data_IF_291245147756
#
_entry.id   IF_291245147756
#
_cell.length_a   1.000
_cell.length_b   1.000
_cell.length_c   1.000
_cell.angle_alpha   90.00
_cell.angle_beta   90.00
_cell.angle_gamma   90.00
#
_symmetry.space_group_name_H-M   'P 1'
#
loop_
_entity.id
_entity.type
_entity.pdbx_description
1 polymer ?
#
# COMPACT_ATOMS: atom_id res chain seq x y z
N UNK A 1 -17.61 -0.83 -18.24
CA UNK A 1 -17.08 0.20 -17.37
C UNK A 1 -16.73 -0.53 -15.99
N UNK A 2 -15.48 -0.85 -15.68
CA UNK A 2 -14.80 -1.43 -13.80
C UNK A 2 -15.01 -0.31 -13.46
N UNK A 3 -16.05 -0.22 -11.88
CA UNK A 3 -16.19 0.36 -11.09
C UNK A 3 -14.69 -0.21 -10.07
N UNK A 4 -13.90 0.68 -10.54
CA UNK A 4 -12.29 1.07 -9.66
C UNK A 4 -11.52 0.05 -9.23
N UNK A 5 -11.14 -0.58 -10.02
CA UNK A 5 -9.70 -1.62 -9.78
C UNK A 5 -8.78 -0.98 -8.59
N UNK A 6 -8.54 -1.08 -7.68
CA UNK A 6 -7.40 -0.55 -6.91
C UNK A 6 -6.13 -1.24 -6.80
N UNK A 7 -4.86 -0.41 -7.04
CA UNK A 7 -3.58 -1.01 -6.85
C UNK A 7 -3.11 -0.59 -5.84
N UNK A 8 -2.50 -1.43 -5.34
CA UNK A 8 -1.85 -1.70 -4.03
C UNK A 8 -0.21 -1.49 -4.82
N UNK A 9 0.43 -0.17 -4.75
CA UNK A 9 1.91 0.12 -4.94
C UNK A 9 2.96 -0.24 -4.22
N UNK A 10 3.65 -0.83 -4.52
CA UNK A 10 4.45 -1.69 -2.36
C UNK A 10 6.33 -1.26 -2.98
N UNK A 11 6.42 -0.26 -2.38
CA UNK A 11 7.59 0.56 -2.51
C UNK A 11 8.96 -1.04 -2.39
N UNK A 12 10.18 -1.13 -3.36
CA UNK A 12 10.84 -2.80 -2.94
C UNK A 12 12.08 -1.90 -2.90
N UNK A 13 12.26 -0.52 -3.28
CA UNK A 13 13.84 -0.15 -2.65
C UNK A 13 14.28 0.43 -1.34
N UNK A 14 13.12 0.28 -0.25
CA UNK A 14 13.24 1.04 1.00
C UNK A 14 14.25 -0.12 1.52
N UNK A 15 15.24 0.29 2.17
CA UNK A 15 16.10 -0.73 3.16
C UNK A 15 15.60 -0.23 4.68
N UNK A 16 15.71 -0.83 5.50
CA UNK A 16 15.47 -1.36 6.79
C UNK A 16 16.72 -1.89 7.46
N UNK A 17 17.26 -0.93 7.98
CA UNK A 17 18.88 -1.25 8.99
C UNK A 17 18.71 -2.92 9.58
N UNK A 18 19.41 -3.53 9.88
CA UNK A 18 19.32 -5.01 10.08
C UNK A 18 20.94 -5.38 9.79
N UNK A 19 21.32 -4.81 11.75
CA UNK A 19 22.86 -5.58 11.83
C UNK A 19 22.91 -7.16 12.06
N UNK A 20 21.88 -7.59 11.60
CA UNK A 20 21.72 -9.34 11.61
C UNK A 20 21.87 -9.93 10.35
N UNK A 21 22.16 -9.33 9.37
CA UNK A 21 22.44 -9.52 7.87
C UNK A 21 23.52 -8.71 7.39
N UNK A 22 24.41 -9.46 6.29
CA UNK A 22 25.75 -9.42 5.92
C UNK A 22 25.42 -7.85 5.21
N UNK A 23 24.71 -7.49 4.61
CA UNK A 23 24.92 -5.93 3.98
C UNK A 23 23.95 -5.09 5.26
N UNK A 24 23.82 -5.94 5.94
CA UNK A 24 23.14 -4.35 7.10
C UNK A 24 21.95 -3.69 6.59
N UNK A 25 21.09 -4.31 5.86
CA UNK A 25 19.90 -4.14 5.65
C UNK A 25 18.93 -5.30 5.07
N UNK A 26 17.72 -5.38 5.24
CA UNK A 26 16.67 -6.02 4.57
C UNK A 26 15.72 -5.01 3.74
N UNK A 27 15.54 -5.41 2.49
CA UNK A 27 14.17 -5.43 1.53
C UNK A 27 13.19 -5.22 1.50
N UNK A 28 12.12 -4.85 3.06
CA UNK A 28 11.22 -5.46 3.17
C UNK A 28 9.85 -5.55 2.34
N UNK A 29 9.77 -4.31 1.20
CA UNK A 29 8.88 -4.36 0.21
C UNK A 29 9.16 -5.58 -0.38
N UNK A 30 9.83 -6.02 -0.91
CA UNK A 30 9.77 -7.40 -1.90
C UNK A 30 9.32 -8.42 -1.23
N UNK A 31 9.35 -8.41 -0.17
CA UNK A 31 8.82 -9.86 0.63
C UNK A 31 7.23 -9.29 0.86
N UNK A 32 6.75 -8.42 1.28
CA UNK A 32 5.25 -7.98 1.37
C UNK A 32 4.27 -7.77 -0.46
N UNK A 33 5.10 -7.33 -1.31
CA UNK A 33 4.74 -7.43 -2.39
C UNK A 33 4.05 -8.82 -3.06
N UNK A 34 5.20 -10.13 -2.56
CA UNK A 34 4.84 -11.23 -2.72
C UNK A 34 3.77 -11.65 -1.65
N UNK A 35 3.61 -11.49 -0.38
CA UNK A 35 3.03 -11.92 0.39
C UNK A 35 1.61 -11.08 0.16
N UNK A 36 1.55 -9.92 -0.48
CA UNK A 36 0.11 -9.41 -1.22
C UNK A 36 -0.25 -9.98 -2.14
N UNK A 37 0.48 -10.29 -3.24
CA UNK A 37 -0.12 -11.04 -4.46
C UNK A 37 -0.47 -12.33 -3.91
N UNK A 38 0.53 -13.43 -3.36
CA UNK A 38 -0.46 -14.81 -2.92
C UNK A 38 -1.38 -14.37 -1.72
N UNK A 39 -1.55 -13.46 -1.44
CA UNK A 39 -2.75 -13.22 -0.10
C UNK A 39 -4.31 -13.22 -1.07
N UNK A 40 -3.76 -12.23 -2.09
CA UNK A 40 -4.76 -12.04 -2.59
C UNK A 40 -5.57 -12.48 -4.01
N UNK A 41 -4.71 -13.51 -4.03
CA UNK A 41 -5.01 -14.43 -5.64
C UNK A 41 -6.14 -15.18 -5.88
N UNK A 42 -6.84 -15.29 -4.45
CA UNK A 42 -7.98 -16.53 -4.28
C UNK A 42 -9.24 -15.59 -3.82
N UNK A 43 -8.79 -14.08 -3.39
CA UNK A 43 -10.31 -14.05 -2.55
C UNK A 43 -9.96 -12.42 -2.80
N UNK A 44 -9.67 -11.32 -4.13
CA UNK A 44 -10.12 -10.34 -3.64
C UNK A 44 -10.31 -9.43 -4.97
N UNK A 45 -11.54 -10.41 -6.02
CA UNK A 45 -11.35 -9.56 -7.29
C UNK A 45 -11.71 -7.73 -7.03
N UNK A 46 -9.94 -7.27 -7.96
CA UNK A 46 -10.34 -6.01 -8.40
C UNK A 46 -9.44 -4.86 -7.49
N UNK A 47 -8.79 -6.10 -6.54
CA UNK A 47 -7.13 -5.64 -6.12
C UNK A 47 -6.02 -6.12 -6.96
N UNK A 48 -5.15 -5.12 -7.59
CA UNK A 48 -4.23 -5.52 -7.97
C UNK A 48 -2.87 -5.18 -7.18
N UNK A 49 -1.55 -6.34 -6.80
CA UNK A 49 -0.96 -5.43 -6.92
C UNK A 49 0.65 -5.56 -7.31
N UNK A 50 1.24 -3.91 -7.25
CA UNK A 50 2.38 -3.83 -8.49
C UNK A 50 3.24 -3.32 -7.23
N UNK A 51 4.70 -3.76 -8.10
CA UNK A 51 5.82 -2.88 -7.39
C UNK A 51 6.04 -1.53 -7.90
N UNK A 52 6.52 -0.59 -7.31
CA UNK A 52 6.88 0.51 -7.35
C UNK A 52 8.30 0.66 -7.10
N UNK A 53 9.15 1.18 -7.80
CA UNK A 53 10.32 1.56 -7.46
C UNK A 53 11.00 2.35 -6.66
N UNK A 54 10.32 3.42 -6.29
CA UNK A 54 10.95 4.21 -5.08
C UNK A 54 9.29 4.77 -4.83
N UNK A 55 8.82 5.06 -3.28
CA UNK A 55 8.09 5.81 -3.23
C UNK A 55 8.87 7.12 -2.21
N UNK A 56 10.01 7.61 -2.22
CA UNK A 56 10.38 8.27 -1.24
C UNK A 56 10.68 8.61 0.19
N UNK A 57 9.98 7.37 0.56
CA UNK A 57 9.24 7.43 2.13
C UNK A 57 10.32 6.03 2.96
N UNK A 58 12.04 6.67 2.50
CA UNK A 58 12.96 5.44 2.74
C UNK A 58 13.33 5.61 4.49
N UNK A 59 12.89 6.72 5.16
CA UNK A 59 12.72 6.81 6.59
C UNK A 59 11.73 5.92 7.22
N UNK A 60 10.72 5.68 6.55
CA UNK A 60 9.73 4.70 7.22
C UNK A 60 9.62 3.32 6.32
N UNK A 61 10.45 2.46 6.55
CA UNK A 61 10.33 1.28 5.65
C UNK A 61 9.65 -0.21 6.45
N UNK A 62 8.85 -0.34 5.97
CA UNK A 62 8.03 -1.01 4.55
C UNK A 62 7.09 0.27 4.32
N UNK A 63 7.00 0.55 2.82
CA UNK A 63 6.03 1.38 2.24
C UNK A 63 4.85 0.92 1.45
N UNK A 64 3.89 0.90 1.01
CA UNK A 64 3.09 0.81 0.03
C UNK A 64 2.17 2.33 -0.11
N UNK A 65 1.50 2.48 -1.65
CA UNK A 65 0.34 3.19 -1.66
C UNK A 65 -0.95 2.80 -1.93
N UNK A 66 -1.60 2.98 -1.94
CA UNK A 66 -3.06 2.34 -1.93
C UNK A 66 -4.15 3.24 -3.40
N UNK A 67 -4.61 3.20 -4.65
CA UNK A 67 -4.62 3.85 -5.22
C UNK A 67 -5.95 3.69 -6.60
N UNK A 68 -6.85 4.46 -6.51
CA UNK A 68 -7.68 4.20 -7.77
C UNK A 68 -8.05 5.31 -8.21
N UNK A 69 -8.50 5.40 -9.67
CA UNK A 69 -9.50 6.11 -10.40
C UNK A 69 -10.23 7.02 -9.75
N UNK A 70 -10.42 8.48 -9.42
CA UNK A 70 -11.15 9.37 -8.97
C UNK A 70 -10.82 9.08 -7.28
N UNK A 71 -10.18 8.52 -6.55
CA UNK A 71 -10.35 7.97 -5.44
C UNK A 71 -8.87 8.33 -4.65
N UNK A 72 -8.82 9.20 -3.20
CA UNK A 72 -7.93 9.95 -2.53
C UNK A 72 -6.64 8.43 -2.64
N UNK A 73 -5.14 9.03 -2.91
CA UNK A 73 -4.63 8.07 -2.50
C UNK A 73 -3.83 8.22 -1.41
N UNK A 74 -3.18 7.14 -1.06
CA UNK A 74 -2.83 6.82 0.49
C UNK A 74 -1.33 6.24 0.12
N UNK A 75 -0.30 6.91 0.98
CA UNK A 75 1.02 6.77 0.82
C UNK A 75 1.18 5.73 2.84
N UNK A 76 1.23 4.59 3.08
CA UNK A 76 1.62 4.18 4.17
C UNK A 76 3.11 3.64 4.70
N UNK A 77 3.62 4.25 5.55
CA UNK A 77 4.76 3.77 6.12
C UNK A 77 4.54 2.74 7.28
N UNK A 78 6.31 2.56 7.46
CA UNK A 78 6.47 1.55 8.80
C UNK A 78 5.47 0.50 8.81
N UNK A 79 5.31 -0.06 7.42
CA UNK A 79 4.46 -1.04 7.33
C UNK A 79 5.50 -2.57 7.58
N UNK A 80 5.04 -3.94 8.36
CA UNK A 80 5.82 -4.93 8.52
C UNK A 80 5.33 -6.63 8.03
N UNK A 81 5.64 -7.19 7.40
CA UNK A 81 4.79 -7.85 6.39
C UNK A 81 4.13 -9.38 7.17
N UNK A 82 4.77 -9.57 8.21
CA UNK A 82 4.53 -10.76 9.01
C UNK A 82 3.20 -10.23 10.08
N UNK A 83 2.85 -8.98 10.54
CA UNK A 83 1.87 -8.47 11.19
C UNK A 83 1.12 -7.47 10.93
N UNK A 84 0.95 -7.19 9.79
CA UNK A 84 0.65 -6.09 9.09
C UNK A 84 -0.23 -6.84 7.47
N UNK A 85 0.12 -7.69 7.15
CA UNK A 85 -0.52 -8.72 6.29
C UNK A 85 -2.10 -8.61 6.06
N UNK A 86 -3.32 -8.72 7.20
CA UNK A 86 -4.49 -8.88 7.12
C UNK A 86 -5.22 -7.32 7.07
N UNK A 87 -4.33 -6.60 7.90
CA UNK A 87 -4.67 -5.33 8.43
C UNK A 87 -4.42 -4.46 6.93
N UNK A 88 -3.53 -4.83 5.86
CA UNK A 88 -3.40 -4.17 4.85
C UNK A 88 -4.38 -4.25 3.73
N UNK A 89 -4.94 -5.74 3.68
CA UNK A 89 -6.19 -6.25 2.79
C UNK A 89 -6.85 -6.16 3.43
N UNK A 90 -7.53 -5.89 4.66
CA UNK A 90 -8.98 -5.34 5.42
C UNK A 90 -8.82 -4.04 4.91
N UNK A 91 -7.75 -2.78 5.10
CA UNK A 91 -7.56 -1.47 4.35
C UNK A 91 -7.86 -1.25 2.82
N UNK A 92 -7.55 -1.62 2.52
CA UNK A 92 -7.19 -1.92 0.82
C UNK A 92 -8.98 -2.38 0.30
N UNK A 93 -9.35 -3.39 1.18
CA UNK A 93 -10.93 -3.95 0.69
C UNK A 93 -11.51 -2.75 1.09
N UNK A 94 -11.61 -1.87 2.17
CA UNK A 94 -12.55 -0.86 3.11
C UNK A 94 -12.15 0.17 1.91
N UNK A 95 -10.99 0.44 1.39
CA UNK A 95 -10.89 1.58 0.43
C UNK A 95 -11.55 1.22 -1.06
N UNK A 96 -11.62 0.60 -1.42
CA UNK A 96 -12.41 -0.53 -2.66
C UNK A 96 -13.57 0.23 -2.57
N UNK A 97 -14.16 -0.33 -1.29
CA UNK A 97 -15.53 -0.12 -0.96
C UNK A 97 -15.95 1.21 -0.84
N UNK A 98 -15.22 2.26 -0.76
CA UNK A 98 -15.18 3.28 -0.53
C UNK A 98 -15.50 4.27 -1.55
N UNK A 99 -16.55 5.15 -1.77
CA UNK A 99 -16.99 6.11 -2.68
C UNK A 99 -15.45 6.51 -3.31
N UNK A 100 -14.69 7.20 -2.44
CA UNK A 100 -14.00 8.13 -2.55
C UNK A 100 -12.20 7.90 -2.40
N UNK A 101 -11.96 6.92 -1.54
CA UNK A 101 -10.80 6.29 -0.99
C UNK A 101 -10.65 6.58 0.39
N UNK A 102 -11.65 7.22 1.24
CA UNK A 102 -11.31 7.56 2.63
C UNK A 102 -11.66 6.85 2.93
N UNK A 103 -11.17 5.78 4.20
CA UNK A 103 -11.55 4.99 5.00
C UNK A 103 -12.32 5.56 6.29
N UNK A 104 -13.19 5.12 7.06
CA UNK A 104 -13.26 5.98 8.14
C UNK A 104 -12.26 5.83 9.19
N UNK A 105 -11.81 6.82 10.08
CA UNK A 105 -11.06 6.43 11.27
C UNK A 105 -11.02 5.41 12.21
N UNK A 106 -12.52 5.15 12.38
CA UNK A 106 -12.60 4.22 13.71
C UNK A 106 -12.36 2.65 12.87
N UNK A 107 -12.68 2.69 11.72
CA UNK A 107 -12.26 1.18 10.62
C UNK A 107 -10.52 0.94 10.44
N UNK A 108 -9.94 1.90 10.57
CA UNK A 108 -8.18 1.79 10.40
C UNK A 108 -7.84 0.99 11.17
N UNK A 109 -6.92 0.11 11.04
CA UNK A 109 -6.26 -0.85 12.00
C UNK A 109 -5.12 0.53 12.36
N UNK A 110 -4.72 -0.11 13.56
CA UNK A 110 -3.58 0.76 13.96
C UNK A 110 -2.12 1.21 13.21
N UNK A 111 -1.96 0.31 12.44
CA UNK A 111 -0.68 0.51 11.84
C UNK A 111 -1.34 1.83 10.78
N UNK A 112 -2.36 1.92 9.96
CA UNK A 112 -2.84 2.67 8.98
C UNK A 112 -3.05 4.07 9.89
N UNK A 113 -3.51 4.24 11.26
CA UNK A 113 -3.61 5.28 11.45
C UNK A 113 -2.30 6.38 12.21
N UNK A 114 -1.30 5.78 12.28
CA UNK A 114 -0.07 6.44 12.58
C UNK A 114 0.83 6.01 11.27
N UNK A 115 0.76 5.09 10.44
CA UNK A 115 1.59 4.95 9.31
C UNK A 115 1.01 5.93 8.10
N UNK A 116 0.13 6.29 8.18
CA UNK A 116 -0.36 7.59 6.85
C UNK A 116 1.12 8.63 6.52
N UNK A 117 1.83 8.40 5.80
CA UNK A 117 2.85 9.11 5.50
C UNK A 117 2.20 10.70 4.58
N UNK A 118 1.14 10.34 3.53
CA UNK A 118 0.67 11.40 2.50
C UNK A 118 -0.61 10.72 2.19
N UNK A 119 -1.43 12.16 2.38
CA UNK A 119 -3.01 11.68 1.73
C UNK A 119 -2.91 12.47 0.63
N UNK A 120 -2.82 11.67 -0.56
CA UNK A 120 -2.87 12.99 -1.79
C UNK A 120 -4.15 12.96 -2.85
N UNK A 121 -5.35 13.92 -2.50
CA UNK A 121 -6.02 14.74 -3.86
C UNK A 121 -6.44 13.56 -5.44
N UNK A 122 -7.40 13.11 -5.24
CA UNK A 122 -7.54 12.27 -6.58
C UNK A 122 -7.10 13.54 -7.78
N UNK A 123 -5.72 13.00 -8.75
CA UNK A 123 -5.42 13.53 -9.77
C UNK A 123 -6.68 13.66 -11.04
N UNK A 124 -6.18 15.12 -11.87
CA UNK A 124 -7.08 15.21 -12.56
C UNK A 124 -7.32 14.49 -13.50
N UNK A 125 -7.97 13.90 -14.20
CA UNK A 125 -8.38 12.82 -15.55
C UNK A 125 -6.81 13.40 -16.53
N UNK A 126 -5.84 12.75 -16.63
CA UNK A 126 -5.12 12.79 -17.66
C UNK A 126 -5.71 12.87 -18.48
N UNK A 127 -6.02 14.47 -19.47
CA UNK A 127 -6.16 14.34 -21.16
C UNK A 127 -5.30 13.78 -21.70
N UNK A 128 -5.57 12.65 -22.57
CA UNK A 128 -4.51 11.86 -23.36
C UNK A 128 -4.95 12.90 -24.47
N UNK A 129 -4.52 13.84 -24.63
CA UNK A 129 -3.86 14.05 -26.75
C UNK A 129 -3.30 13.77 -27.37
#
# INVERSE_FOLDING_TARGET
MSEGDLTIHVCTACRRVREDLPDGFDQPGTALAEALTQRLADGAPGITVVTAECLAVCKRPCTIALAADGKWTYLIGDLDTETHLDDIVGAATAYAASANGIVPWKERPPCFRKGVVARVPPMPARQQG
#
